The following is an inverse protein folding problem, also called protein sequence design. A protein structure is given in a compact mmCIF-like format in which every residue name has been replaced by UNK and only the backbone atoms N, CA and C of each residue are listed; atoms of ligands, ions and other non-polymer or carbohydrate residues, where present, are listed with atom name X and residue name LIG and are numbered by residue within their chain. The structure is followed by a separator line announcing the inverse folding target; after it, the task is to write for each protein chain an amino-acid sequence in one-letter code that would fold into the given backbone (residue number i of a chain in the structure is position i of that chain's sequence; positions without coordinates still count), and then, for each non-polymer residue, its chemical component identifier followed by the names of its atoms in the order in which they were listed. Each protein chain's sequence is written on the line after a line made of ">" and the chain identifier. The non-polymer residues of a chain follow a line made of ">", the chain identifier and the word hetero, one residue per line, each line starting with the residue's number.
data_IF_775116119024
#
_entry.id   IF_775116119024
#
_cell.length_a   1.000
_cell.length_b   1.000
_cell.length_c   1.000
_cell.angle_alpha   90.00
_cell.angle_beta   90.00
_cell.angle_gamma   90.00
#
_symmetry.space_group_name_H-M   'P 1'
#
loop_
_entity.id
_entity.type
_entity.pdbx_description
1 polymer ?
#
# COMPACT_ATOMS: atom_id res chain seq x y z
N UNK A 1 20.59 -29.05 -13.03
CA UNK A 1 20.60 -27.82 -12.42
C UNK A 1 19.07 -27.61 -12.36
N UNK A 2 19.08 -26.88 -13.65
CA UNK A 2 17.70 -26.14 -14.42
C UNK A 2 16.53 -27.38 -13.78
N UNK A 3 15.82 -28.38 -13.73
CA UNK A 3 15.22 -29.65 -13.23
C UNK A 3 15.23 -29.24 -11.83
N UNK A 4 16.08 -28.98 -11.06
CA UNK A 4 16.06 -28.72 -9.39
C UNK A 4 15.33 -27.31 -9.27
N UNK A 5 16.06 -26.56 -10.19
CA UNK A 5 15.84 -24.80 -9.75
C UNK A 5 13.91 -24.78 -9.81
N UNK A 6 13.46 -25.44 -11.25
CA UNK A 6 12.20 -25.42 -11.11
C UNK A 6 11.48 -26.30 -10.33
N UNK A 7 11.92 -26.80 -9.95
CA UNK A 7 11.15 -27.85 -8.80
C UNK A 7 10.88 -26.81 -7.85
N UNK A 8 11.64 -26.07 -7.39
CA UNK A 8 12.54 -25.39 -6.28
C UNK A 8 10.96 -24.71 -6.35
N UNK A 9 11.44 -23.78 -7.71
CA UNK A 9 10.57 -22.65 -7.42
C UNK A 9 9.22 -22.79 -7.26
N UNK A 10 8.84 -24.07 -8.41
CA UNK A 10 7.38 -24.45 -8.05
C UNK A 10 7.10 -24.49 -6.76
N UNK A 11 8.00 -25.80 -5.81
CA UNK A 11 7.30 -25.26 -4.27
C UNK A 11 7.16 -24.06 -3.77
N UNK A 12 8.11 -23.18 -3.97
CA UNK A 12 7.91 -21.76 -2.94
C UNK A 12 6.96 -21.20 -3.68
N UNK A 13 6.36 -21.34 -5.02
CA UNK A 13 4.94 -20.73 -5.29
C UNK A 13 3.85 -21.20 -4.34
N UNK A 14 3.56 -22.11 -3.83
CA UNK A 14 3.08 -23.31 -3.35
C UNK A 14 2.62 -22.42 -1.77
N UNK A 15 1.99 -23.27 -1.01
CA UNK A 15 1.69 -22.51 0.42
C UNK A 15 2.49 -21.72 1.29
N UNK A 16 4.11 -21.92 0.65
CA UNK A 16 4.78 -21.65 2.07
C UNK A 16 5.07 -20.16 1.55
N UNK A 17 5.06 -19.80 -0.15
CA UNK A 17 5.47 -18.84 -0.69
C UNK A 17 4.49 -17.19 -0.75
N UNK A 18 3.37 -18.19 -0.64
CA UNK A 18 2.14 -17.44 -0.88
C UNK A 18 1.93 -16.81 0.60
N UNK A 19 1.97 -18.06 1.48
CA UNK A 19 1.66 -17.85 3.03
C UNK A 19 2.58 -16.71 3.77
N UNK A 20 3.62 -16.97 3.14
CA UNK A 20 4.66 -15.38 3.36
C UNK A 20 4.87 -13.93 2.67
N UNK A 21 4.45 -14.19 1.50
CA UNK A 21 3.92 -12.80 0.97
C UNK A 21 2.85 -11.98 2.01
N UNK A 22 1.55 -13.01 1.53
CA UNK A 22 0.19 -12.80 2.62
C UNK A 22 1.19 -11.97 3.94
N UNK A 23 1.70 -12.35 4.56
CA UNK A 23 2.13 -12.13 6.02
C UNK A 23 2.68 -10.53 5.53
N UNK A 24 4.15 -10.43 4.63
CA UNK A 24 4.92 -9.17 4.51
C UNK A 24 3.52 -8.08 3.92
N UNK A 25 2.85 -8.78 3.07
CA UNK A 25 1.90 -7.45 2.91
C UNK A 25 0.96 -7.01 3.90
N UNK A 26 0.50 -8.03 4.83
CA UNK A 26 -0.27 -7.51 6.27
C UNK A 26 0.66 -6.69 6.96
N UNK A 27 1.58 -7.07 7.17
CA UNK A 27 2.31 -5.98 7.95
C UNK A 27 2.45 -4.73 7.38
N UNK A 28 2.82 -4.54 5.68
CA UNK A 28 2.97 -3.64 5.34
C UNK A 28 1.84 -2.46 6.02
N UNK A 29 0.49 -3.00 5.49
CA UNK A 29 -0.49 -2.69 5.35
C UNK A 29 -0.97 -2.06 7.04
N UNK A 30 -0.75 -2.72 8.22
CA UNK A 30 -0.75 -2.36 9.44
C UNK A 30 0.19 -0.87 10.31
N UNK A 31 1.28 -0.79 9.13
CA UNK A 31 2.15 -0.36 9.30
C UNK A 31 1.77 1.48 8.51
N UNK A 32 1.48 1.18 7.48
CA UNK A 32 0.73 2.15 6.58
C UNK A 32 -0.13 2.86 7.32
N UNK A 33 -1.39 2.09 7.30
CA UNK A 33 -2.63 2.19 8.24
C UNK A 33 -2.81 3.24 9.54
N UNK A 34 -1.76 2.20 10.09
CA UNK A 34 -1.43 2.83 11.39
C UNK A 34 -1.53 4.77 11.20
N UNK A 35 -0.19 5.23 10.36
CA UNK A 35 0.14 6.31 10.23
C UNK A 35 -0.61 7.10 9.17
N UNK A 36 -1.66 6.39 8.92
CA UNK A 36 -2.22 7.27 7.83
C UNK A 36 -3.49 7.85 8.90
N UNK A 37 -4.29 6.75 9.55
CA UNK A 37 -5.54 7.36 10.30
C UNK A 37 -4.56 7.96 11.98
N UNK A 38 -3.54 8.18 11.95
CA UNK A 38 -3.24 8.71 12.78
C UNK A 38 -2.92 10.66 11.74
N UNK A 39 -2.82 10.47 10.85
CA UNK A 39 -2.67 11.35 9.88
C UNK A 39 -3.96 12.65 9.67
N UNK A 40 -4.96 11.64 10.28
CA UNK A 40 -6.38 11.83 9.97
C UNK A 40 -7.21 11.34 8.81
N UNK A 41 -6.62 10.04 8.29
CA UNK A 41 -7.18 9.19 6.84
C UNK A 41 -8.07 8.31 7.37
N UNK A 42 -9.13 8.18 6.72
CA UNK A 42 -9.96 6.81 6.55
C UNK A 42 -9.37 5.84 5.43
N UNK A 43 -9.89 4.77 5.71
CA UNK A 43 -9.18 3.55 5.10
C UNK A 43 -10.31 2.62 4.94
N UNK A 44 -10.64 2.83 3.64
CA UNK A 44 -12.10 2.00 3.17
C UNK A 44 -11.77 0.85 2.17
N UNK A 45 -12.26 -0.28 2.89
CA UNK A 45 -12.07 -1.78 1.34
C UNK A 45 -10.71 -2.52 1.14
N UNK A 46 -9.91 -2.18 2.32
CA UNK A 46 -8.23 -2.29 2.04
C UNK A 46 -7.83 -3.98 2.87
N UNK A 47 -8.83 -4.57 3.28
CA UNK A 47 -8.15 -5.64 3.96
C UNK A 47 -7.39 -6.49 3.14
N UNK A 48 -7.60 -6.48 1.84
CA UNK A 48 -7.13 -7.44 1.12
C UNK A 48 -6.42 -6.56 -0.04
N UNK A 49 -5.15 -6.95 -0.51
CA UNK A 49 -4.81 -6.52 -2.23
C UNK A 49 -3.24 -5.89 -1.50
N UNK A 50 -3.12 -4.96 -2.70
CA UNK A 50 -2.00 -4.23 -2.63
C UNK A 50 -2.03 -2.80 -2.38
N UNK A 51 -3.21 -2.29 -2.04
CA UNK A 51 -3.16 -1.22 -2.05
C UNK A 51 -4.36 -0.78 -0.75
N UNK A 52 -3.84 0.97 -0.69
CA UNK A 52 -4.90 1.36 0.91
C UNK A 52 -5.86 2.24 0.35
N UNK A 53 -7.23 1.68 -0.29
CA UNK A 53 -8.01 2.99 -0.51
C UNK A 53 -8.84 4.08 1.16
N UNK A 54 -7.87 5.41 0.73
CA UNK A 54 -7.46 6.67 1.75
C UNK A 54 -8.27 7.49 1.61
N UNK A 55 -8.99 8.48 2.23
CA UNK A 55 -9.47 9.96 1.87
C UNK A 55 -9.23 10.47 3.66
N UNK A 56 -9.21 11.62 3.27
CA UNK A 56 -9.21 13.05 4.15
C UNK A 56 -10.35 13.83 4.24
N UNK A 57 -11.61 13.52 2.93
CA UNK A 57 -12.58 14.12 2.63
C UNK A 57 -12.52 15.61 2.38
N UNK A 58 -11.25 15.25 1.24
CA UNK A 58 -10.83 16.46 0.58
C UNK A 58 -10.80 15.85 -1.19
N UNK A 59 -10.70 17.28 -1.78
CA UNK A 59 -10.35 16.41 -3.56
C UNK A 59 -8.60 15.48 -3.08
N UNK A 60 -9.48 14.52 -4.65
CA UNK A 60 -8.67 13.94 -4.28
C UNK A 60 -6.81 14.26 -4.61
N UNK A 61 -6.85 15.58 -5.54
CA UNK A 61 -5.96 16.29 -6.18
C UNK A 61 -5.42 17.15 -4.90
N UNK A 62 -5.36 17.60 -4.02
CA UNK A 62 -5.09 18.04 -2.80
C UNK A 62 -4.64 17.13 -1.46
N UNK A 63 -5.02 16.04 -1.80
CA UNK A 63 -4.40 14.66 -1.10
C UNK A 63 -3.35 14.29 -1.77
N UNK A 64 -2.97 14.30 -2.94
CA UNK A 64 -2.00 13.48 -3.84
C UNK A 64 -0.99 14.92 -3.90
N UNK A 65 -1.23 16.21 -3.42
CA UNK A 65 -0.18 17.30 -3.27
C UNK A 65 0.54 17.13 -1.42
N UNK A 66 -0.28 16.93 -1.04
CA UNK A 66 -0.20 16.93 0.35
C UNK A 66 1.31 15.70 0.49
N UNK A 67 1.17 14.26 -0.13
CA UNK A 67 1.59 13.33 -0.03
C UNK A 67 2.91 14.17 -1.19
N UNK A 68 2.86 14.43 -1.98
CA UNK A 68 3.67 14.79 -2.80
C UNK A 68 5.28 15.44 -2.13
N UNK A 69 4.45 16.23 -1.12
CA UNK A 69 5.55 17.49 -0.11
C UNK A 69 5.74 16.69 0.56
N UNK A 70 5.45 15.08 0.80
CA UNK A 70 6.37 14.38 1.74
C UNK A 70 7.33 13.12 1.12
N UNK A 71 7.20 13.36 -0.10
CA UNK A 71 8.23 12.69 -1.34
C UNK A 71 7.38 10.99 -1.50
N UNK A 72 6.33 10.92 -1.45
CA UNK A 72 5.47 10.19 -1.61
C UNK A 72 4.53 10.03 -2.67
N UNK A 73 4.42 9.68 -3.68
CA UNK A 73 3.94 9.42 -4.77
C UNK A 73 2.60 8.43 -4.33
N UNK A 74 1.38 9.47 -4.77
CA UNK A 74 0.22 8.14 -4.92
C UNK A 74 -0.72 8.65 -6.01
N UNK A 75 -1.66 7.57 -6.39
CA UNK A 75 -2.49 7.68 -7.36
C UNK A 75 -4.04 8.31 -7.05
N UNK A 76 -4.50 9.68 -7.71
CA UNK A 76 -6.15 9.89 -7.39
C UNK A 76 -6.71 8.98 -7.70
N UNK A 77 -7.93 8.88 -6.75
CA UNK A 77 -8.94 7.77 -7.03
C UNK A 77 -9.75 8.32 -7.98
N UNK A 78 -9.98 9.78 -8.72
CA UNK A 78 -10.59 9.89 -9.54
C UNK A 78 -9.98 9.25 -10.98
N UNK A 79 -8.80 8.46 -10.93
CA UNK A 79 -8.65 7.44 -12.24
C UNK A 79 -9.07 6.56 -12.13
N UNK A 80 -10.22 6.35 -11.25
CA UNK A 80 -10.60 4.99 -10.91
C UNK A 80 -12.24 4.83 -11.10
N UNK A 81 -13.03 5.92 -11.38
CA UNK A 81 -14.32 6.62 -11.24
C UNK A 81 -14.51 7.85 -10.20
N UNK A 82 -15.65 7.82 -10.42
CA UNK A 82 -16.44 9.10 -9.93
C UNK A 82 -16.76 9.43 -8.36
N UNK A 83 -16.28 7.72 -7.72
CA UNK A 83 -16.51 7.47 -6.12
C UNK A 83 -15.20 7.78 -5.60
N UNK A 84 -13.93 7.72 -6.27
CA UNK A 84 -12.83 8.19 -6.16
C UNK A 84 -12.33 9.78 -5.90
N UNK A 85 -13.08 10.19 -6.52
CA UNK A 85 -12.88 11.99 -5.98
C UNK A 85 -12.36 12.57 -4.90
N UNK A 86 -12.54 11.86 -3.58
CA UNK A 86 -11.98 12.11 -2.61
C UNK A 86 -10.54 11.09 -1.93
N UNK A 87 -10.78 10.49 -2.68
CA UNK A 87 -9.91 8.88 -2.28
C UNK A 87 -8.48 9.38 -3.25
N UNK A 88 -7.09 8.59 -2.54
CA UNK A 88 -5.97 7.90 -3.18
C UNK A 88 -5.94 6.61 -3.15
N UNK A 89 -5.13 6.03 -3.85
CA UNK A 89 -4.76 5.02 -3.62
C UNK A 89 -3.32 4.51 -2.99
N UNK A 90 -3.30 4.34 -1.99
CA UNK A 90 -2.01 4.24 -1.45
C UNK A 90 -0.98 2.80 -2.29
N UNK A 91 -0.23 2.51 -2.50
CA UNK A 91 0.84 1.43 -2.87
C UNK A 91 1.39 0.84 -1.81
N UNK A 92 1.08 -0.63 -1.32
CA UNK A 92 2.18 -0.86 -0.39
C UNK A 92 3.10 -1.87 -1.00
N UNK A 93 3.45 -1.89 -2.44
CA UNK A 93 4.38 -2.44 -3.00
C UNK A 93 5.33 -1.62 -2.86
N UNK A 94 6.79 -2.06 -3.26
CA UNK A 94 8.23 -1.65 -3.11
C UNK A 94 8.73 -2.56 -1.59
N UNK A 95 9.78 -1.94 -1.14
CA UNK A 95 10.42 -2.49 -0.16
C UNK A 95 9.77 -2.05 1.00
N UNK A 96 10.48 -3.31 1.78
CA UNK A 96 9.55 -2.58 3.58
C UNK A 96 10.87 -1.70 3.71
N UNK A 97 11.74 -1.11 3.54
CA UNK A 97 12.75 0.24 3.99
C UNK A 97 11.54 0.83 3.38
N UNK A 98 10.76 1.10 2.50
CA UNK A 98 10.39 1.89 1.15
C UNK A 98 8.59 2.60 2.13
N UNK A 99 8.25 1.42 2.36
CA UNK A 99 7.21 1.60 3.91
C UNK A 99 7.29 1.99 4.77
N UNK A 100 8.47 1.70 5.54
CA UNK A 100 8.74 2.39 6.73
C UNK A 100 9.10 3.75 6.86
N UNK A 101 9.49 4.29 5.33
CA UNK A 101 10.01 5.54 5.24
C UNK A 101 9.04 6.31 5.44
N UNK A 102 7.94 5.94 4.45
CA UNK A 102 6.41 6.25 3.68
C UNK A 102 5.84 6.80 5.18
N UNK A 103 5.96 6.09 5.89
CA UNK A 103 5.07 6.11 7.53
C UNK A 103 5.99 6.67 8.05
N UNK A 104 7.06 7.02 8.29
CA UNK A 104 7.72 7.96 9.19
C UNK A 104 7.51 9.29 8.59
N UNK A 105 7.11 9.99 6.93
CA UNK A 105 7.45 10.57 6.17
C UNK A 105 5.83 11.43 6.81
N UNK A 106 4.69 9.76 6.80
CA UNK A 106 3.10 11.18 7.13
C UNK A 106 2.76 11.08 8.41
N UNK A 107 3.83 11.10 9.39
CA UNK A 107 3.76 10.65 11.14
C UNK A 107 4.41 12.16 11.39
N UNK A 108 5.42 12.19 10.59
CA UNK A 108 6.17 13.39 10.82
C UNK A 108 5.97 14.68 10.30
#
# INVERSE_FOLDING_TARGET
>A
PQPIQAATVAALKDDGFEQLQREIYRNRREILAAALREAGFTIDNSEAGLYLWSTRDEPCRDTVDWFAERGILVAPGEFYGPKGVKHVRVALTGTDDQITAAAQQIAG
#
